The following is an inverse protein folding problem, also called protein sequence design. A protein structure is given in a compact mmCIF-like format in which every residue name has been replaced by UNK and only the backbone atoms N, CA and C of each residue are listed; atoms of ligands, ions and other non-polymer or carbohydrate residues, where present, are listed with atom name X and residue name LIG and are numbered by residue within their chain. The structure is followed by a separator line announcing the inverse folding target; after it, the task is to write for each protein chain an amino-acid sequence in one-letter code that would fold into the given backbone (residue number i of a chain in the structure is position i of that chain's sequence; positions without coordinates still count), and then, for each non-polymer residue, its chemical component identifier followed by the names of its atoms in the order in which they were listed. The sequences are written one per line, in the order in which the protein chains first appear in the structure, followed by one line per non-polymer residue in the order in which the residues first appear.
data_IF_129193604609
#
_entry.id   IF_129193604609
#
_cell.length_a   1.000
_cell.length_b   1.000
_cell.length_c   1.000
_cell.angle_alpha   90.00
_cell.angle_beta   90.00
_cell.angle_gamma   90.00
#
_symmetry.space_group_name_H-M   'P 1'
#
loop_
_entity.id
_entity.type
_entity.pdbx_description
1 polymer ?
#
# COMPACT_ATOMS: atom_id res chain seq x y z
N UNK A 1 15.08 -0.05 5.09
CA UNK A 1 13.93 0.18 5.14
C UNK A 1 12.83 0.11 3.95
N UNK A 2 11.46 0.18 4.38
CA UNK A 2 10.61 -0.19 3.56
C UNK A 2 9.94 1.01 3.59
N UNK A 3 9.80 1.16 2.09
CA UNK A 3 8.55 2.10 1.41
C UNK A 3 7.64 1.34 0.66
N UNK A 4 6.56 2.28 0.54
CA UNK A 4 5.26 1.92 -0.23
C UNK A 4 5.23 3.28 -1.58
N UNK A 5 4.89 2.82 -2.74
CA UNK A 5 4.12 3.73 -3.62
C UNK A 5 2.42 2.80 -3.73
N UNK A 6 1.92 3.49 -3.85
CA UNK A 6 0.75 3.61 -4.43
C UNK A 6 -0.13 4.11 -5.28
N UNK A 7 -0.35 3.08 -6.70
CA UNK A 7 -0.71 3.23 -8.10
C UNK A 7 -2.88 3.09 -7.88
N UNK A 8 -3.33 3.81 -8.94
CA UNK A 8 -4.31 3.49 -9.08
C UNK A 8 -4.76 2.28 -10.18
N UNK A 9 -5.98 2.36 -10.40
CA UNK A 9 -6.58 1.38 -11.35
C UNK A 9 -6.01 1.21 -12.86
N UNK A 10 -5.84 2.38 -12.89
CA UNK A 10 -4.98 2.86 -14.62
C UNK A 10 -3.58 3.11 -14.20
N UNK A 11 -2.71 2.75 -13.80
CA UNK A 11 -1.39 2.42 -13.13
C UNK A 11 -1.15 4.10 -12.90
N UNK A 12 -1.58 5.45 -12.65
CA UNK A 12 -1.38 6.89 -12.30
C UNK A 12 -1.09 6.55 -10.66
N UNK A 13 0.24 7.27 -10.62
CA UNK A 13 1.13 7.60 -9.10
C UNK A 13 -0.33 8.22 -8.36
N UNK A 14 -0.65 7.74 -7.35
CA UNK A 14 -1.33 8.26 -6.36
C UNK A 14 -0.29 8.60 -5.26
N UNK A 15 0.35 8.03 -4.68
CA UNK A 15 1.04 8.64 -3.20
C UNK A 15 2.01 7.34 -3.62
N UNK A 16 3.39 8.54 -2.39
CA UNK A 16 4.70 7.75 -1.58
C UNK A 16 4.29 7.81 -0.02
N UNK A 17 4.63 6.71 0.26
CA UNK A 17 4.51 6.70 1.94
C UNK A 17 5.89 6.06 2.81
N UNK A 18 6.46 6.72 3.11
CA UNK A 18 7.94 6.63 3.70
C UNK A 18 8.02 5.46 4.53
N UNK A 19 6.74 4.94 5.56
CA UNK A 19 6.66 3.77 6.10
C UNK A 19 5.32 3.50 6.63
N UNK A 20 5.24 2.42 7.10
CA UNK A 20 3.69 1.56 7.39
C UNK A 20 2.87 2.35 8.25
N UNK A 21 3.30 3.32 8.87
CA UNK A 21 2.08 4.56 9.38
C UNK A 21 1.49 5.13 8.56
N UNK A 22 2.51 5.63 7.36
CA UNK A 22 2.05 6.59 6.31
C UNK A 22 0.79 5.83 5.46
N UNK A 23 0.96 4.41 5.22
CA UNK A 23 0.65 3.58 4.46
C UNK A 23 -0.91 3.33 5.09
N UNK A 24 -0.40 3.40 6.17
CA UNK A 24 -1.89 2.56 7.27
C UNK A 24 -2.67 3.76 7.23
N UNK A 25 -2.35 5.06 7.83
CA UNK A 25 -3.44 6.32 7.46
C UNK A 25 -3.51 6.40 5.87
N UNK A 26 -3.41 6.53 5.04
CA UNK A 26 -3.40 6.82 3.24
C UNK A 26 -4.58 6.17 3.18
N UNK A 27 -4.52 4.41 3.34
CA UNK A 27 -5.75 3.74 2.60
C UNK A 27 -6.54 3.13 3.76
N UNK A 28 -6.73 3.52 5.67
CA UNK A 28 -7.56 3.54 6.10
C UNK A 28 -7.65 1.96 6.43
N UNK A 29 -6.20 1.30 6.18
CA UNK A 29 -6.31 -0.23 7.11
C UNK A 29 -5.46 -0.09 8.29
N UNK A 30 -5.43 -1.48 8.88
CA UNK A 30 -4.65 -1.59 10.09
C UNK A 30 -3.05 -1.81 9.47
N UNK A 31 -2.27 -1.69 10.21
CA UNK A 31 -1.12 -1.87 10.12
C UNK A 31 -0.59 -2.84 10.44
N UNK A 32 -1.37 -4.08 10.99
CA UNK A 32 -1.10 -5.28 10.86
C UNK A 32 -1.75 -5.94 10.11
N UNK A 33 -2.91 -5.77 9.25
CA UNK A 33 -3.16 -6.39 7.96
C UNK A 33 -2.18 -5.94 7.37
N UNK A 34 -2.01 -4.57 6.66
CA UNK A 34 -1.10 -4.33 5.63
C UNK A 34 0.05 -5.23 5.91
N UNK A 35 0.65 -5.08 7.08
CA UNK A 35 1.84 -5.91 7.27
C UNK A 35 1.85 -7.41 6.98
N UNK A 36 0.54 -7.73 7.13
CA UNK A 36 0.21 -9.67 6.83
C UNK A 36 0.35 -9.65 5.51
N UNK A 37 -0.41 -8.87 4.49
CA UNK A 37 -0.57 -8.64 3.32
C UNK A 37 0.54 -8.54 2.71
N UNK A 38 1.63 -7.82 2.74
CA UNK A 38 2.52 -7.52 2.26
C UNK A 38 3.74 -8.30 2.62
N UNK A 39 3.73 -9.46 3.63
CA UNK A 39 4.57 -10.11 4.34
C UNK A 39 5.40 -10.95 3.45
N UNK A 40 4.58 -11.19 2.62
CA UNK A 40 4.78 -12.53 1.24
C UNK A 40 5.39 -12.04 -0.53
N UNK A 41 4.59 -11.32 -0.67
CA UNK A 41 4.28 -10.37 -1.82
C UNK A 41 4.40 -8.89 -1.69
N UNK A 42 5.24 -8.36 -2.20
CA UNK A 42 5.91 -7.02 -1.69
C UNK A 42 4.71 -6.31 -2.66
N UNK A 43 3.26 -6.57 -2.51
CA UNK A 43 2.11 -5.98 -3.55
C UNK A 43 0.97 -6.51 -2.83
N UNK A 44 -0.05 -5.49 -2.71
CA UNK A 44 -1.37 -5.79 -1.93
C UNK A 44 -2.54 -4.95 -2.72
N UNK A 45 -3.27 -4.89 -3.59
CA UNK A 45 -4.41 -4.48 -4.11
C UNK A 45 -5.71 -4.03 -3.33
N UNK A 46 -6.18 -2.94 -2.99
CA UNK A 46 -7.28 -2.85 -2.16
C UNK A 46 -8.46 -2.43 -3.13
N UNK A 47 -9.37 -3.06 -2.98
CA UNK A 47 -10.58 -3.14 -4.24
C UNK A 47 -12.01 -2.17 -3.69
N UNK A 48 -11.84 -2.05 -2.53
CA UNK A 48 -13.37 -1.70 -2.19
C UNK A 48 -12.53 -0.01 -1.12
N UNK A 49 -13.04 0.95 -1.62
CA UNK A 49 -14.08 1.31 -2.94
C UNK A 49 -13.65 1.48 -3.99
N UNK A 50 -12.20 1.79 -3.93
CA UNK A 50 -11.72 2.00 -5.79
C UNK A 50 -10.56 1.17 -5.30
N UNK A 51 -9.76 0.79 -6.53
CA UNK A 51 -8.66 -0.24 -6.51
C UNK A 51 -7.83 0.46 -6.26
N UNK A 52 -6.79 0.01 -5.56
CA UNK A 52 -5.39 0.89 -5.27
C UNK A 52 -4.08 -0.07 -5.17
N UNK A 53 -3.33 -0.05 -5.63
CA UNK A 53 -2.23 -1.12 -6.19
C UNK A 53 -1.37 -0.04 -5.40
N UNK A 54 -0.96 -1.22 -4.03
CA UNK A 54 0.15 -0.83 -3.15
C UNK A 54 1.39 -1.64 -3.15
N UNK A 55 2.67 -1.05 -3.29
CA UNK A 55 3.67 -1.84 -3.85
C UNK A 55 5.06 -1.91 -2.91
N UNK A 56 5.38 -2.35 -2.06
CA UNK A 56 6.36 -2.24 -1.44
C UNK A 56 7.68 -2.36 -1.19
N UNK A 57 8.60 -1.65 -1.63
CA UNK A 57 10.27 -1.72 -1.63
C UNK A 57 10.71 -1.41 -0.38
N UNK A 58 12.08 -1.83 -0.50
CA UNK A 58 13.11 -1.75 0.85
C UNK A 58 14.43 -1.07 0.30
#
# INVERSE_FOLDING_TARGET
MDYYIIYDKNDNLIAYCENLDELSLFVNRRKKELKYRLKNKNRYYIQIPNLLKIYKFS
#
